data_IF_230892758576
#
_entry.id   IF_230892758576
#
_cell.length_a   1.000
_cell.length_b   1.000
_cell.length_c   1.000
_cell.angle_alpha   90.00
_cell.angle_beta   90.00
_cell.angle_gamma   90.00
#
_symmetry.space_group_name_H-M   'P 1'
#
loop_
_entity.id
_entity.type
_entity.pdbx_description
1 polymer ?
#
# COMPACT_ATOMS: atom_id res chain seq x y z
N UNK A 1 9.41 25.41 9.92
CA UNK A 1 8.19 24.51 9.79
C UNK A 1 9.40 23.01 10.71
N UNK A 2 8.95 23.59 12.03
CA UNK A 2 9.16 22.04 13.08
C UNK A 2 9.95 20.83 12.43
N UNK A 3 11.44 20.74 12.78
CA UNK A 3 12.39 19.35 13.55
C UNK A 3 11.39 19.04 14.58
N UNK A 4 10.13 18.42 14.73
CA UNK A 4 9.63 17.79 15.49
C UNK A 4 10.64 16.56 15.43
N UNK A 5 11.71 16.12 16.64
CA UNK A 5 12.26 14.88 16.60
C UNK A 5 11.96 14.03 16.72
N UNK A 6 10.61 13.41 17.03
CA UNK A 6 9.38 12.25 17.60
C UNK A 6 8.85 12.37 16.58
N UNK A 7 8.94 12.68 15.24
CA UNK A 7 8.23 12.93 14.03
C UNK A 7 8.54 11.64 13.26
N UNK A 8 7.85 10.76 12.36
CA UNK A 8 7.99 9.68 11.46
C UNK A 8 8.21 10.35 10.49
N UNK A 9 7.84 11.41 10.08
CA UNK A 9 8.11 12.08 8.55
C UNK A 9 9.47 12.55 8.72
N UNK A 10 9.59 12.47 6.78
CA UNK A 10 11.13 13.05 6.44
C UNK A 10 12.18 11.85 6.91
N UNK A 11 12.19 10.87 7.69
CA UNK A 11 13.28 9.84 8.14
C UNK A 11 13.21 8.77 7.16
N UNK A 12 12.31 8.50 6.70
CA UNK A 12 12.50 7.45 5.56
C UNK A 12 11.83 8.45 4.41
N UNK A 13 11.91 8.88 3.57
CA UNK A 13 10.95 9.51 2.50
C UNK A 13 10.97 8.53 1.16
N UNK A 14 11.32 7.73 0.69
CA UNK A 14 10.89 6.88 -0.04
C UNK A 14 9.83 5.98 0.34
N UNK A 15 9.71 5.76 1.82
CA UNK A 15 8.45 4.83 1.95
C UNK A 15 7.70 5.63 2.45
N UNK A 16 7.77 7.16 3.09
CA UNK A 16 6.67 7.91 2.69
C UNK A 16 5.93 8.20 1.66
N UNK A 17 6.75 8.67 0.35
CA UNK A 17 6.27 9.03 -0.66
C UNK A 17 5.31 7.30 -1.36
N UNK A 18 5.94 6.10 -1.07
CA UNK A 18 5.32 5.25 -1.28
C UNK A 18 4.07 4.99 -0.59
N UNK A 19 4.13 5.14 1.16
CA UNK A 19 2.37 5.37 1.40
C UNK A 19 1.89 6.15 1.18
N UNK A 20 2.31 7.88 0.78
CA UNK A 20 1.00 8.86 0.02
C UNK A 20 0.41 8.11 -0.91
N UNK A 21 1.25 7.83 -1.88
CA UNK A 21 0.59 7.36 -3.33
C UNK A 21 -0.30 5.97 -3.03
N UNK A 22 -0.10 5.32 -1.91
CA UNK A 22 -1.27 4.25 -1.41
C UNK A 22 -2.09 4.61 -0.64
N UNK A 23 -2.34 5.87 0.39
CA UNK A 23 -3.07 6.28 0.82
C UNK A 23 -3.71 7.08 -0.09
N UNK A 24 -2.93 7.93 -1.20
CA UNK A 24 -4.24 8.64 -1.75
C UNK A 24 -5.06 8.00 -2.85
N UNK A 25 -4.90 6.37 -2.65
CA UNK A 25 -5.84 5.81 -3.15
C UNK A 25 -6.18 6.11 -5.05
N UNK A 26 -5.16 6.97 -5.15
CA UNK A 26 -4.87 7.25 -6.90
C UNK A 26 -3.84 5.67 -7.46
N UNK A 27 -3.24 5.06 -6.61
CA UNK A 27 -2.06 4.48 -6.94
C UNK A 27 -2.39 2.81 -5.97
N UNK A 28 -2.33 2.11 -6.72
CA UNK A 28 -2.37 0.91 -5.70
C UNK A 28 -0.94 -0.47 -6.75
N UNK A 29 -0.77 -1.25 -5.64
CA UNK A 29 0.90 -2.41 -5.93
C UNK A 29 0.08 -3.30 -6.16
N UNK A 30 -0.09 -4.11 -7.50
CA UNK A 30 -0.30 -5.45 -7.85
C UNK A 30 1.15 -6.34 -7.43
N UNK A 31 0.55 -7.52 -6.70
CA UNK A 31 1.59 -8.46 -6.54
C UNK A 31 0.92 -9.52 -6.87
N UNK A 32 1.95 -10.12 -7.79
CA UNK A 32 1.56 -11.31 -8.97
C UNK A 32 1.90 -12.68 -8.17
N UNK A 33 1.28 -14.23 -8.84
CA UNK A 33 1.71 -15.12 -8.47
C UNK A 33 3.64 -15.72 -8.74
N UNK A 34 3.68 -14.92 -9.85
CA UNK A 34 5.52 -14.90 -10.51
C UNK A 34 6.06 -14.30 -9.10
N UNK A 35 5.48 -13.37 -8.12
CA UNK A 35 6.05 -12.63 -7.28
C UNK A 35 6.76 -10.98 -7.74
N UNK A 36 6.80 -11.17 -9.11
CA UNK A 36 6.47 -9.75 -9.62
C UNK A 36 5.29 -8.95 -9.19
N UNK A 37 5.47 -7.18 -9.28
CA UNK A 37 4.62 -6.87 -8.78
C UNK A 37 4.91 -5.11 -9.96
N UNK A 38 3.55 -4.45 -10.01
CA UNK A 38 3.12 -3.47 -10.60
C UNK A 38 2.52 -2.45 -9.87
N UNK A 39 2.98 -0.85 -10.07
CA UNK A 39 2.53 -0.14 -9.63
C UNK A 39 0.72 0.31 -10.90
N UNK A 40 -0.01 0.39 -10.31
CA UNK A 40 -1.39 0.92 -11.10
C UNK A 40 -1.84 1.80 -10.72
N UNK A 41 -2.05 2.76 -11.74
CA UNK A 41 -2.60 4.17 -11.13
C UNK A 41 -3.92 4.46 -11.23
N UNK A 42 -5.34 4.38 -10.58
CA UNK A 42 -6.38 4.16 -10.72
C UNK A 42 -7.31 5.57 -11.06
N UNK A 43 -8.01 5.37 -11.17
CA UNK A 43 -9.09 6.69 -11.52
C UNK A 43 -9.57 7.23 -10.64
N UNK A 44 -10.49 8.29 -10.66
CA UNK A 44 -11.08 8.95 -8.84
C UNK A 44 -12.16 7.52 -8.36
N UNK A 45 -11.62 7.69 -7.44
CA UNK A 45 -12.96 6.57 -6.38
C UNK A 45 -14.34 6.66 -6.71
N UNK A 46 -14.93 7.78 -7.02
CA UNK A 46 -15.85 8.30 -7.37
C UNK A 46 -16.83 7.64 -8.92
N UNK A 47 -16.18 6.98 -9.55
CA UNK A 47 -16.29 6.85 -10.86
C UNK A 47 -16.71 5.31 -10.71
N UNK A 48 -17.71 4.84 -11.94
CA UNK A 48 -17.62 3.46 -12.24
C UNK A 48 -16.49 2.62 -12.44
N UNK A 49 -16.06 3.52 -13.42
CA UNK A 49 -14.47 3.17 -13.98
C UNK A 49 -13.23 2.49 -12.63
N UNK A 50 -13.17 3.11 -11.69
CA UNK A 50 -12.57 2.30 -10.17
C UNK A 50 -13.23 1.26 -9.80
N UNK A 51 -14.15 1.46 -10.10
CA UNK A 51 -15.00 0.12 -8.78
C UNK A 51 -15.11 -0.76 -10.26
N UNK A 52 -14.56 -1.17 -11.29
CA UNK A 52 -14.85 -2.28 -12.62
C UNK A 52 -13.45 -2.69 -12.45
N UNK A 53 -12.76 -1.47 -12.13
CA UNK A 53 -10.64 -1.95 -12.24
C UNK A 53 -9.99 -2.81 -11.31
N UNK A 54 -11.14 -2.58 -9.61
CA UNK A 54 -10.61 -2.95 -8.68
C UNK A 54 -11.67 -4.09 -9.04
N UNK A 55 -12.52 -4.57 -9.39
CA UNK A 55 -12.98 -6.16 -9.39
C UNK A 55 -12.25 -7.08 -10.48
N UNK A 56 -12.19 -6.06 -11.60
CA UNK A 56 -10.47 -6.82 -12.54
C UNK A 56 -10.27 -7.78 -11.53
N UNK A 57 -9.05 -7.04 -10.63
CA UNK A 57 -7.85 -7.04 -9.94
C UNK A 57 -8.34 -8.15 -8.84
N UNK A 58 -9.26 -8.23 -8.26
CA UNK A 58 -10.27 -9.01 -7.56
C UNK A 58 -10.12 -10.39 -8.10
N UNK A 59 -10.85 -10.35 -8.93
CA UNK A 59 -11.19 -11.42 -10.03
C UNK A 59 -10.28 -12.25 -10.71
N UNK A 60 -8.64 -11.61 -11.05
CA UNK A 60 -8.07 -12.28 -11.83
C UNK A 60 -7.11 -13.08 -10.89
N UNK A 61 -6.87 -14.05 -11.22
CA UNK A 61 -6.57 -15.44 -10.58
C UNK A 61 -4.77 -15.12 -10.33
N UNK A 62 -4.49 -14.55 -11.00
CA UNK A 62 -2.40 -14.23 -11.30
C UNK A 62 -2.37 -13.32 -9.89
N UNK A 63 -3.48 -12.04 -9.63
CA UNK A 63 -3.21 -11.32 -8.74
C UNK A 63 -3.35 -11.77 -7.41
N UNK A 64 -2.15 -12.00 -6.39
CA UNK A 64 -2.42 -12.50 -4.84
C UNK A 64 -2.91 -11.39 -3.52
N UNK A 65 -2.10 -10.35 -4.43
CA UNK A 65 -2.43 -9.02 -3.56
C UNK A 65 -2.18 -7.84 -4.04
N UNK A 66 -3.49 -6.77 -3.53
CA UNK A 66 -3.27 -6.03 -3.88
C UNK A 66 -3.01 -4.44 -2.31
N UNK A 67 -1.96 -4.34 -3.01
CA UNK A 67 -1.19 -3.13 -1.23
C UNK A 67 -2.11 -1.92 -1.99
N UNK A 68 -3.01 -1.66 -1.25
CA UNK A 68 -3.70 -0.16 -0.66
C UNK A 68 -3.59 0.33 0.45
N UNK A 69 -3.51 1.37 0.71
CA UNK A 69 -4.19 2.12 2.20
C UNK A 69 -4.91 2.90 2.79
N UNK A 70 -5.26 3.35 3.94
CA UNK A 70 -6.19 4.39 4.71
C UNK A 70 -5.75 5.59 4.29
N UNK A 71 -6.18 6.71 4.13
CA UNK A 71 -6.24 7.86 3.81
C UNK A 71 -5.92 8.19 5.40
N UNK A 72 -5.03 8.09 6.41
CA UNK A 72 -4.95 7.67 7.96
C UNK A 72 -4.04 7.88 8.23
N UNK A 73 -3.69 9.41 8.88
CA UNK A 73 -1.90 9.03 9.16
C UNK A 73 -1.24 7.88 9.95
N UNK A 74 -2.24 7.76 10.93
CA UNK A 74 -1.98 6.40 12.21
C UNK A 74 -1.53 5.30 11.13
N UNK A 75 -2.23 5.05 9.81
CA UNK A 75 -1.53 3.95 8.69
C UNK A 75 -0.48 3.74 8.64
N UNK A 76 0.60 5.09 8.85
CA UNK A 76 1.99 5.11 8.13
C UNK A 76 2.52 5.06 9.64
N UNK A 77 2.45 6.02 10.59
CA UNK A 77 3.35 6.37 11.63
C UNK A 77 3.30 5.20 12.75
N UNK A 78 2.28 4.54 12.92
CA UNK A 78 1.99 3.31 13.79
C UNK A 78 2.46 1.71 13.35
N UNK A 79 1.73 1.68 11.75
CA UNK A 79 1.09 0.55 11.43
C UNK A 79 2.54 0.00 10.53
N UNK A 80 3.08 0.87 9.69
CA UNK A 80 3.30 0.89 8.33
C UNK A 80 5.44 1.23 8.93
N UNK A 81 5.39 2.34 9.15
CA UNK A 81 6.94 3.10 9.57
C UNK A 81 7.60 2.14 10.81
N UNK A 82 7.00 1.99 12.14
CA UNK A 82 7.80 1.36 12.68
C UNK A 82 8.19 0.06 12.23
N UNK A 83 7.68 -0.81 11.74
CA UNK A 83 8.33 -2.17 11.32
C UNK A 83 8.95 -1.70 10.02
N UNK A 84 8.80 -1.40 9.14
CA UNK A 84 9.49 -0.72 7.87
C UNK A 84 10.92 0.17 7.45
N UNK A 85 10.55 1.12 9.06
CA UNK A 85 11.65 2.18 9.13
C UNK A 85 13.00 2.29 8.28
N UNK A 86 13.64 1.30 8.24
CA UNK A 86 15.28 1.01 8.04
C UNK A 86 14.79 0.10 6.59
N UNK A 87 14.08 -0.31 5.63
CA UNK A 87 13.79 -1.19 4.79
C UNK A 87 13.78 -0.28 3.43
N UNK A 88 14.16 -0.73 2.44
CA UNK A 88 13.45 -0.03 0.96
C UNK A 88 11.98 -0.50 0.76
N UNK A 89 11.80 0.56 0.18
CA UNK A 89 10.44 0.19 -0.54
C UNK A 89 10.25 -1.21 -1.21
N UNK A 90 11.35 -1.52 -2.28
CA UNK A 90 11.06 -2.80 -3.10
C UNK A 90 11.48 -4.02 -1.93
N UNK A 91 11.82 -4.11 -0.52
CA UNK A 91 11.83 -4.87 0.38
C UNK A 91 11.10 -5.31 0.83
N UNK A 92 9.94 -4.13 0.94
CA UNK A 92 8.31 -4.42 1.97
C UNK A 92 7.59 -5.03 0.70
N UNK A 93 7.22 -4.58 -0.69
CA UNK A 93 6.49 -4.85 -1.36
C UNK A 93 6.99 -6.51 -1.58
N UNK A 94 8.07 -7.32 -1.37
CA UNK A 94 8.51 -8.36 -1.49
C UNK A 94 7.93 -9.13 -0.69
N UNK A 95 8.03 -7.94 1.09
CA UNK A 95 7.86 -8.75 2.14
C UNK A 95 6.40 -8.71 2.47
N UNK A 96 5.54 -8.18 1.66
CA UNK A 96 4.08 -7.52 2.19
C UNK A 96 3.12 -8.09 3.25
N UNK A 97 3.35 -9.18 3.49
CA UNK A 97 2.86 -10.09 4.64
C UNK A 97 3.14 -9.50 5.53
N UNK A 98 4.36 -8.64 6.00
CA UNK A 98 5.06 -8.56 7.36
C UNK A 98 4.62 -7.28 7.27
N UNK A 99 4.35 -6.44 6.63
CA UNK A 99 3.82 -5.36 6.75
C UNK A 99 2.19 -4.99 6.29
N UNK A 100 1.48 -5.73 5.43
CA UNK A 100 0.17 -5.25 5.38
C UNK A 100 -0.39 -6.58 5.30
N UNK A 101 -1.57 -6.68 6.22
CA UNK A 101 -2.83 -7.11 6.54
C UNK A 101 -4.26 -7.49 5.16
N UNK A 102 -4.88 -8.51 5.20
CA UNK A 102 -6.44 -8.28 4.01
C UNK A 102 -6.92 -8.01 4.89
N UNK A 103 -8.14 -7.06 4.25
CA UNK A 103 -9.02 -6.43 4.96
C UNK A 103 -10.42 -6.97 5.85
N UNK A 104 -10.61 -8.44 4.84
CA UNK A 104 -11.45 -9.74 5.76
C UNK A 104 -10.47 -10.82 5.33
N UNK A 105 -10.14 -12.48 5.93
CA UNK A 105 -9.82 -12.84 5.80
C UNK A 105 -10.39 -13.68 4.34
N UNK A 106 -9.43 -13.41 3.34
CA UNK A 106 -8.81 -14.44 1.67
C UNK A 106 -9.01 -13.11 0.94
N UNK A 107 -9.34 -12.36 1.24
CA UNK A 107 -9.10 -10.86 0.44
C UNK A 107 -7.84 -10.58 0.08
N UNK A 108 -7.76 -10.17 -1.18
CA UNK A 108 -6.66 -9.93 -2.14
C UNK A 108 -6.58 -8.19 -1.91
N UNK A 109 -7.16 -7.10 -1.53
CA UNK A 109 -6.93 -6.15 -1.01
C UNK A 109 -6.21 -5.82 0.23
N UNK A 110 -5.38 -5.59 0.40
CA UNK A 110 -4.43 -5.21 1.87
C UNK A 110 -3.89 -4.04 1.90
N UNK A 111 -4.23 -3.63 3.43
CA UNK A 111 -3.69 -2.51 3.83
C UNK A 111 -2.93 -2.60 5.49
N UNK A 112 -2.09 -1.71 5.64
CA UNK A 112 -0.81 -0.94 6.81
C UNK A 112 -1.40 -1.97 7.65
N UNK A 113 -0.27 -2.85 8.28
CA UNK A 113 -0.96 -3.83 9.72
C UNK A 113 0.17 -3.11 10.64
#
# INVERSE_FOLDING_TARGET
>A
MWNDPDTVWGKNPELEYFWGDLASQKKVVLIYKDKTHKYINLPNRTTKKYKSIMNEFEEDDNVVAILSSNRSQDAYEQYLYPKAKSKSVDYVIKHYNTYFKPILPGDKLRVPL
#
